data_IF_922829962702
#
_entry.id   IF_922829962702
#
_cell.length_a   1.000
_cell.length_b   1.000
_cell.length_c   1.000
_cell.angle_alpha   90.00
_cell.angle_beta   90.00
_cell.angle_gamma   90.00
#
_symmetry.space_group_name_H-M   'P 1'
#
loop_
_entity.id
_entity.type
_entity.pdbx_description
1 polymer ?
#
# COMPACT_ATOMS: atom_id res chain seq x y z
N UNK A 1 -21.35 -14.37 18.80
CA UNK A 1 -20.34 -13.56 18.15
C UNK A 1 -19.49 -13.12 19.09
N UNK A 2 -18.06 -13.46 18.97
CA UNK A 2 -17.05 -12.81 20.08
C UNK A 2 -16.91 -11.76 19.32
N UNK A 3 -16.82 -10.53 20.62
CA UNK A 3 -16.66 -9.04 20.44
C UNK A 3 -15.33 -9.09 19.96
N UNK A 4 -15.17 -7.97 18.88
CA UNK A 4 -13.74 -7.44 18.08
C UNK A 4 -13.15 -6.95 19.65
N UNK A 5 -11.93 -6.87 19.76
CA UNK A 5 -11.62 -5.87 20.78
C UNK A 5 -10.81 -4.41 20.15
N UNK A 6 -10.74 -4.34 18.51
CA UNK A 6 -10.88 -2.85 18.37
C UNK A 6 -11.53 -2.87 17.26
N UNK A 7 -12.13 -1.45 17.30
CA UNK A 7 -13.18 -0.96 16.49
C UNK A 7 -12.43 -0.85 14.99
N UNK A 8 -11.39 0.07 14.93
CA UNK A 8 -10.78 0.73 14.27
C UNK A 8 -9.01 0.33 14.60
N UNK A 9 -8.60 0.08 13.45
CA UNK A 9 -7.25 -0.13 13.19
C UNK A 9 -6.32 0.89 12.20
N UNK A 10 -4.83 0.83 12.31
CA UNK A 10 -4.20 1.39 11.28
C UNK A 10 -3.13 0.22 10.93
N UNK A 11 -2.91 -0.39 10.00
CA UNK A 11 -2.20 -1.51 9.37
C UNK A 11 -1.17 -0.96 8.65
N UNK A 12 -0.06 -0.73 9.41
CA UNK A 12 0.98 -0.64 8.36
C UNK A 12 1.84 -1.97 7.91
N UNK A 13 2.08 -1.53 6.77
CA UNK A 13 2.42 -2.86 5.34
C UNK A 13 4.01 -2.85 5.10
N UNK A 14 4.37 -3.55 4.24
CA UNK A 14 6.00 -3.31 3.96
C UNK A 14 5.69 -3.19 2.27
N UNK A 15 6.23 -2.72 1.44
CA UNK A 15 5.58 -2.98 -0.24
C UNK A 15 6.19 -4.58 -0.37
N UNK A 16 6.66 -4.98 -0.07
CA UNK A 16 7.26 -6.51 -0.16
C UNK A 16 6.55 -7.26 0.25
N UNK A 17 5.02 -6.78 1.16
CA UNK A 17 4.12 -7.93 1.03
C UNK A 17 3.18 -7.99 -0.93
N UNK A 18 3.48 -6.93 -1.23
CA UNK A 18 2.64 -7.33 -2.95
C UNK A 18 3.76 -7.71 -3.92
N UNK A 19 5.33 -7.89 -3.10
CA UNK A 19 6.33 -8.37 -4.02
C UNK A 19 6.05 -9.76 -4.55
N UNK A 20 6.14 -9.80 -5.65
CA UNK A 20 6.31 -11.79 -6.23
C UNK A 20 7.40 -12.30 -5.73
N UNK A 21 7.56 -13.60 -6.34
CA UNK A 21 8.70 -14.69 -5.53
C UNK A 21 10.13 -13.77 -5.51
N UNK A 22 10.82 -12.95 -6.35
CA UNK A 22 11.69 -11.92 -6.63
C UNK A 22 12.37 -11.05 -6.03
N UNK A 23 10.90 -10.34 -4.68
CA UNK A 23 11.38 -10.02 -3.86
C UNK A 23 11.01 -8.30 -4.62
N UNK A 24 10.62 -8.28 -5.92
CA UNK A 24 10.85 -6.79 -6.69
C UNK A 24 9.28 -6.42 -7.43
N UNK A 25 9.24 -5.30 -7.39
CA UNK A 25 7.53 -5.40 -8.43
C UNK A 25 6.39 -5.58 -7.39
N UNK A 26 5.13 -5.30 -8.20
CA UNK A 26 3.57 -5.55 -7.98
C UNK A 26 3.55 -7.23 -8.10
N UNK A 27 2.74 -7.54 -7.62
CA UNK A 27 2.46 -8.99 -7.87
C UNK A 27 0.91 -9.00 -7.66
N UNK A 28 -0.13 -8.84 -8.74
CA UNK A 28 -1.35 -9.30 -8.81
C UNK A 28 -1.96 -9.85 -7.81
N UNK A 29 -1.44 -11.46 -7.95
CA UNK A 29 -1.84 -12.32 -7.10
C UNK A 29 -1.48 -12.00 -5.52
N UNK A 30 -0.67 -11.54 -5.06
CA UNK A 30 -0.15 -11.49 -3.48
C UNK A 30 -1.11 -9.95 -3.12
N UNK A 31 -1.20 -8.81 -4.15
CA UNK A 31 -2.12 -8.03 -4.02
C UNK A 31 -3.78 -8.25 -3.41
N UNK A 32 -4.09 -9.39 -4.17
CA UNK A 32 -5.40 -10.53 -4.60
C UNK A 32 -5.51 -11.07 -2.72
N UNK A 33 -4.29 -11.86 -2.46
CA UNK A 33 -4.38 -12.60 -1.14
C UNK A 33 -4.21 -11.56 0.35
N UNK A 34 -3.51 -10.44 0.08
CA UNK A 34 -3.48 -9.09 0.80
C UNK A 34 -4.69 -8.64 0.93
N UNK A 35 -5.85 -8.50 -0.39
CA UNK A 35 -6.75 -8.42 0.18
C UNK A 35 -7.99 -9.11 0.78
N UNK A 36 -7.82 -10.23 0.17
CA UNK A 36 -8.65 -11.35 1.11
C UNK A 36 -8.29 -11.24 2.88
N UNK A 37 -6.94 -11.12 3.03
CA UNK A 37 -7.32 -10.83 4.37
C UNK A 37 -7.43 -9.85 5.16
N UNK A 38 -7.58 -8.68 4.77
CA UNK A 38 -8.07 -7.49 5.14
C UNK A 38 -10.07 -7.15 4.99
N UNK A 39 -10.32 -8.02 3.85
CA UNK A 39 -11.76 -8.36 3.67
C UNK A 39 -12.23 -9.03 4.89
N UNK A 40 -11.58 -10.04 5.33
CA UNK A 40 -12.15 -10.61 5.91
C UNK A 40 -12.00 -10.09 7.73
N UNK A 41 -11.16 -8.97 7.77
CA UNK A 41 -11.22 -7.98 9.11
C UNK A 41 -12.42 -6.79 8.72
N UNK A 42 -12.20 -6.49 7.62
CA UNK A 42 -13.81 -5.62 7.24
C UNK A 42 -14.90 -6.19 7.55
N UNK A 43 -15.19 -7.68 7.47
CA UNK A 43 -16.37 -8.19 7.03
C UNK A 43 -16.55 -8.12 8.62
N UNK A 44 -15.86 -8.41 9.38
CA UNK A 44 -16.44 -8.35 10.95
C UNK A 44 -16.96 -6.82 11.63
N UNK A 45 -16.85 -5.70 10.78
CA UNK A 45 -16.94 -4.78 11.33
C UNK A 45 -15.62 -3.60 11.68
N UNK A 46 -14.77 -4.16 11.78
CA UNK A 46 -13.54 -3.08 12.32
C UNK A 46 -13.37 -2.06 10.83
N UNK A 47 -13.10 -1.00 11.25
CA UNK A 47 -12.39 0.33 10.05
C UNK A 47 -10.90 -0.14 10.55
N UNK A 48 -10.26 -0.10 8.65
CA UNK A 48 -8.84 -0.19 8.41
C UNK A 48 -8.33 1.07 7.64
N UNK A 49 -7.80 1.54 8.51
CA UNK A 49 -6.71 2.46 7.39
C UNK A 49 -5.28 1.61 7.68
N UNK A 50 -4.93 1.88 6.31
CA UNK A 50 -3.71 1.22 5.48
C UNK A 50 -2.55 1.56 5.18
N UNK A 51 -1.31 1.82 5.88
CA UNK A 51 -0.18 2.54 5.05
C UNK A 51 1.21 1.49 4.93
N UNK A 52 0.94 1.44 3.59
CA UNK A 52 1.91 0.41 2.51
C UNK A 52 3.48 1.43 2.22
N UNK A 53 4.56 0.66 2.92
CA UNK A 53 5.79 1.28 2.18
C UNK A 53 5.95 0.82 0.66
N UNK A 54 6.96 1.07 -0.28
CA UNK A 54 7.35 1.02 -1.43
C UNK A 54 8.75 0.05 -1.81
N UNK A 55 9.03 -0.30 -0.75
CA UNK A 55 10.25 -1.02 -0.87
C UNK A 55 10.51 -2.43 -1.89
N UNK A 56 9.94 -2.68 -1.91
CA UNK A 56 9.56 -3.66 -3.54
C UNK A 56 9.79 -2.52 -4.72
N UNK A 57 9.65 -1.71 -4.76
CA UNK A 57 9.94 -0.90 -6.04
C UNK A 57 11.06 -0.07 -5.53
N UNK A 58 11.46 0.60 -4.06
CA UNK A 58 12.73 1.47 -4.38
C UNK A 58 13.17 1.09 -2.76
N UNK A 59 14.17 1.71 -2.83
CA UNK A 59 14.92 1.29 -1.45
C UNK A 59 16.05 2.75 -1.50
N UNK A 60 15.84 3.49 -0.76
CA UNK A 60 16.78 4.77 -1.04
C UNK A 60 18.09 4.49 -0.98
N UNK A 61 18.52 3.44 0.09
CA UNK A 61 19.83 2.99 -0.21
C UNK A 61 20.20 3.06 -1.43
N UNK A 62 19.41 2.84 -3.02
CA UNK A 62 20.29 2.23 -4.09
C UNK A 62 20.53 3.46 -4.63
N UNK A 63 19.39 4.90 -4.21
CA UNK A 63 19.62 5.66 -5.08
C UNK A 63 21.30 6.60 -4.48
N UNK A 64 21.25 6.72 -3.50
CA UNK A 64 22.64 7.50 -2.23
C UNK A 64 23.59 6.55 -3.17
N UNK A 65 23.62 4.96 -3.27
CA UNK A 65 24.84 4.56 -3.73
C UNK A 65 24.92 4.89 -5.18
N UNK A 66 24.21 5.43 -6.21
CA UNK A 66 24.48 5.95 -7.62
C UNK A 66 24.44 7.40 -7.90
N UNK A 67 24.72 7.74 -6.59
CA UNK A 67 25.13 9.08 -6.66
C UNK A 67 23.67 10.13 -6.63
N UNK A 68 22.52 9.47 -6.41
CA UNK A 68 21.11 10.19 -6.21
C UNK A 68 21.13 11.58 -5.73
N UNK A 69 20.78 12.43 -5.57
CA UNK A 69 20.53 13.23 -4.28
C UNK A 69 19.43 13.03 -3.73
N UNK A 70 19.61 12.91 -2.74
CA UNK A 70 18.36 12.37 -1.52
C UNK A 70 17.07 12.88 -1.40
N UNK A 71 17.18 14.10 -1.48
CA UNK A 71 15.32 14.48 -1.65
C UNK A 71 14.61 13.86 -2.89
N UNK A 72 15.62 13.41 -4.53
CA UNK A 72 15.22 13.25 -5.47
C UNK A 72 14.75 11.69 -4.99
N UNK A 73 15.45 10.81 -4.38
CA UNK A 73 15.46 9.45 -4.00
C UNK A 73 14.47 9.57 -2.99
N UNK A 74 13.90 10.01 -2.16
CA UNK A 74 13.17 10.11 -1.12
C UNK A 74 11.72 10.06 -1.81
N UNK A 75 11.44 11.05 -2.89
CA UNK A 75 10.30 11.48 -3.92
C UNK A 75 10.01 10.47 -4.18
N UNK A 76 10.83 9.37 -5.13
CA UNK A 76 10.54 8.40 -5.96
C UNK A 76 10.13 7.31 -4.83
N UNK A 77 10.90 7.11 -3.88
CA UNK A 77 10.03 6.65 -2.58
C UNK A 77 8.73 6.44 -1.95
N UNK A 78 8.17 7.62 -2.11
CA UNK A 78 7.09 8.37 -2.00
C UNK A 78 5.66 7.81 -3.16
N UNK A 79 6.66 8.07 -4.02
CA UNK A 79 5.68 7.90 -5.67
C UNK A 79 5.57 5.72 -5.30
N UNK A 80 6.57 5.54 -5.30
CA UNK A 80 6.37 3.93 -5.20
C UNK A 80 5.49 3.31 -4.06
N UNK A 81 5.17 4.14 -3.39
CA UNK A 81 4.23 3.75 -1.60
C UNK A 81 2.91 4.46 -3.12
N UNK A 82 2.75 5.39 -3.37
CA UNK A 82 1.34 5.16 -4.50
C UNK A 82 0.97 4.33 -5.37
N UNK A 83 1.60 3.68 -5.84
CA UNK A 83 1.91 2.92 -6.71
C UNK A 83 1.70 1.75 -6.21
N UNK A 84 1.87 1.43 -4.78
CA UNK A 84 1.74 0.48 -4.08
C UNK A 84 -0.03 0.49 -3.88
N UNK A 85 -0.24 1.73 -3.64
CA UNK A 85 -1.59 2.04 -2.30
C UNK A 85 -2.80 1.41 -3.82
N UNK A 86 -2.41 2.00 -5.07
CA UNK A 86 -3.28 2.11 -6.25
C UNK A 86 -3.54 0.56 -6.84
N UNK A 87 -2.20 -0.35 -6.73
CA UNK A 87 -2.23 -1.47 -6.77
C UNK A 87 -3.40 -2.07 -5.21
N UNK A 88 -2.83 -1.88 -4.20
CA UNK A 88 -3.99 -2.67 -3.02
C UNK A 88 -5.41 -2.53 -3.11
N UNK A 89 -5.72 -0.72 -3.71
CA UNK A 89 -6.99 -0.46 -4.27
C UNK A 89 -8.05 -1.51 -5.03
N UNK A 90 -7.42 -1.70 -6.28
CA UNK A 90 -8.05 -2.31 -7.34
C UNK A 90 -8.08 -3.51 -6.99
N UNK A 91 -7.27 -4.36 -6.04
CA UNK A 91 -7.34 -5.71 -5.03
C UNK A 91 -8.80 -6.00 -4.07
N UNK A 92 -8.69 -4.77 -3.24
CA UNK A 92 -9.84 -4.29 -2.51
C UNK A 92 -11.51 -4.28 -3.15
N UNK A 93 -11.36 -3.45 -4.06
CA UNK A 93 -12.22 -3.10 -4.83
C UNK A 93 -12.70 -4.09 -6.01
N UNK A 94 -12.14 -5.03 -5.92
CA UNK A 94 -12.34 -6.62 -6.96
C UNK A 94 -13.04 -7.35 -6.03
N UNK A 95 -12.55 -7.46 -4.63
CA UNK A 95 -13.00 -8.08 -3.85
C UNK A 95 -14.31 -7.55 -2.70
N UNK A 96 -14.75 -6.04 -3.36
CA UNK A 96 -16.26 -5.93 -2.82
C UNK A 96 -15.71 -4.54 -1.37
N UNK A 97 -14.41 -4.47 -1.24
CA UNK A 97 -14.22 -3.46 -0.23
C UNK A 97 -13.79 -2.27 -0.25
N UNK A 98 -14.87 -1.34 -0.46
CA UNK A 98 -14.94 -0.12 -1.05
C UNK A 98 -13.49 0.85 -0.35
N UNK A 99 -13.03 1.40 -1.38
CA UNK A 99 -11.07 2.10 -1.09
C UNK A 99 -11.09 3.08 -1.77
N UNK A 100 -9.92 4.07 -0.85
CA UNK A 100 -9.77 5.02 -1.53
C UNK A 100 -8.49 5.61 -0.97
N UNK A 101 -7.49 5.90 -2.13
CA UNK A 101 -6.13 5.99 -1.66
C UNK A 101 -6.03 8.00 -1.41
N UNK A 102 -5.72 7.71 -0.07
CA UNK A 102 -5.05 9.14 -0.06
C UNK A 102 -3.30 9.52 0.02
N UNK A 103 -3.20 10.64 -0.70
CA UNK A 103 -1.59 11.36 -0.52
C UNK A 103 -1.24 12.33 -0.31
N UNK A 104 -0.45 12.59 0.70
CA UNK A 104 0.45 13.95 0.88
C UNK A 104 0.99 14.80 -0.56
N UNK A 105 0.95 14.34 -1.50
CA UNK A 105 1.61 14.54 -2.97
C UNK A 105 0.37 15.20 -3.55
N UNK A 106 -0.12 15.86 -3.91
CA UNK A 106 -1.21 16.83 -4.99
C UNK A 106 -0.89 16.03 -6.41
N UNK A 107 -1.60 14.88 -6.82
CA UNK A 107 -1.54 14.07 -7.73
C UNK A 107 -2.69 14.08 -8.51
N UNK A 108 -3.38 15.46 -9.33
CA UNK A 108 -4.10 15.70 -9.91
C UNK A 108 -4.86 14.61 -11.01
N UNK A 109 -5.91 13.88 -10.88
CA UNK A 109 -6.18 12.73 -12.01
C UNK A 109 -5.76 11.48 -11.21
N UNK A 110 -5.06 11.63 -10.09
CA UNK A 110 -4.46 9.66 -10.02
C UNK A 110 -5.12 9.21 -8.33
N UNK A 111 -5.29 10.28 -7.60
CA UNK A 111 -5.27 10.28 -5.92
C UNK A 111 -6.01 11.55 -5.26
N UNK A 112 -6.99 10.83 -4.70
CA UNK A 112 -7.42 12.06 -3.49
C UNK A 112 -6.73 12.30 -2.35
N UNK A 113 -6.85 14.04 -2.02
CA UNK A 113 -5.57 14.49 -1.40
C UNK A 113 -6.23 14.36 -0.05
N UNK A 114 -5.22 14.43 0.81
CA UNK A 114 -4.99 14.34 2.23
C UNK A 114 -5.16 15.46 2.91
#
# INVERSE_FOLDING_TARGET
>A
MSSVRYNRILLKMGGEALAGSNGYGIDPTRATEVAQVIKEIYDVGVQVAIVIGGGNLWRGSIGSTMGMERSSADHIGMIATIMNALALQDALERTGVVTRVQTSIEMRTVAEPY
#
